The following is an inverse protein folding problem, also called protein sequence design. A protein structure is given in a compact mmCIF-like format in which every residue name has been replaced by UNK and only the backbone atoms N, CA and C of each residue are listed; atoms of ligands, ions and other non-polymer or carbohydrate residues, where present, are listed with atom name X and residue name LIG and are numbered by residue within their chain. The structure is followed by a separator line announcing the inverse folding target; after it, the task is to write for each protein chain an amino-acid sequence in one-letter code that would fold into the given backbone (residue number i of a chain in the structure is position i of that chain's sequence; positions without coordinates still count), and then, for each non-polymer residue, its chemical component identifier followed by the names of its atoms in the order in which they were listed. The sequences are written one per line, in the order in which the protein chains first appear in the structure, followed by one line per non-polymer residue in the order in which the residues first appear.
data_IF_630682657896
#
_entry.id   IF_630682657896
#
_cell.length_a   1.000
_cell.length_b   1.000
_cell.length_c   1.000
_cell.angle_alpha   90.00
_cell.angle_beta   90.00
_cell.angle_gamma   90.00
#
_symmetry.space_group_name_H-M   'P 1'
#
loop_
_entity.id
_entity.type
_entity.pdbx_description
1 polymer ?
#
# COMPACT_ATOMS: atom_id res chain seq x y z
N UNK A 1 28.72 -16.61 -9.03
CA UNK A 1 27.88 -17.01 -7.70
C UNK A 1 28.78 -17.20 -6.58
N UNK A 2 29.36 -18.27 -6.67
CA UNK A 2 30.22 -19.22 -5.59
C UNK A 2 31.01 -17.79 -4.60
N UNK A 3 32.06 -16.77 -5.17
CA UNK A 3 32.49 -16.07 -4.47
C UNK A 3 32.00 -14.94 -4.12
N UNK A 4 30.82 -14.49 -4.22
CA UNK A 4 30.01 -13.64 -3.85
C UNK A 4 29.19 -14.05 -2.50
N UNK A 5 28.79 -15.15 -2.49
CA UNK A 5 27.87 -16.10 -1.64
C UNK A 5 29.21 -15.68 -0.31
N UNK A 6 30.22 -16.35 -0.55
CA UNK A 6 31.76 -16.91 0.82
C UNK A 6 32.15 -15.94 1.05
N UNK A 7 32.25 -14.80 0.34
CA UNK A 7 32.42 -13.28 0.79
C UNK A 7 31.16 -12.34 1.25
N UNK A 8 30.47 -12.61 1.31
CA UNK A 8 29.07 -12.25 1.91
C UNK A 8 28.77 -12.75 3.29
N UNK A 9 29.13 -14.01 3.36
CA UNK A 9 28.89 -15.13 4.76
C UNK A 9 29.73 -14.69 5.42
N UNK A 10 31.09 -14.60 5.17
CA UNK A 10 32.24 -14.38 5.93
C UNK A 10 31.86 -13.45 6.52
N UNK A 11 31.81 -11.95 6.10
CA UNK A 11 31.58 -10.52 6.28
C UNK A 11 30.61 -10.42 7.46
N UNK A 12 29.25 -10.95 7.31
CA UNK A 12 28.25 -11.73 8.31
C UNK A 12 28.52 -11.94 8.86
N UNK A 13 29.14 -12.78 9.42
CA UNK A 13 29.78 -13.19 10.42
C UNK A 13 30.35 -12.89 11.20
N UNK A 14 31.28 -12.41 10.65
CA UNK A 14 32.37 -10.69 11.22
C UNK A 14 32.51 -10.17 11.75
N UNK A 15 31.10 -9.30 11.06
CA UNK A 15 29.94 -7.95 11.33
C UNK A 15 30.77 -6.89 10.91
N UNK A 16 31.26 -7.54 9.12
CA UNK A 16 31.52 -6.48 8.46
C UNK A 16 30.60 -5.38 8.06
N UNK A 17 30.55 -4.62 7.64
CA UNK A 17 29.36 -3.66 7.30
C UNK A 17 29.29 -3.10 6.06
N UNK A 18 30.46 -3.31 5.42
CA UNK A 18 30.63 -2.72 4.31
C UNK A 18 31.85 -3.99 3.21
N UNK A 19 31.66 -4.65 2.17
CA UNK A 19 32.19 -5.31 1.40
C UNK A 19 32.75 -4.85 -0.28
N UNK A 20 33.68 -5.18 -0.57
CA UNK A 20 34.01 -4.43 -1.64
C UNK A 20 34.57 -5.60 -2.57
N UNK A 21 34.16 -6.52 -3.16
CA UNK A 21 34.46 -7.58 -4.46
C UNK A 21 34.89 -6.55 -5.85
N UNK A 22 36.14 -7.32 -6.11
CA UNK A 22 37.02 -6.48 -7.40
C UNK A 22 37.67 -7.69 -7.80
N UNK A 23 37.75 -7.94 -9.39
CA UNK A 23 38.94 -7.93 -9.96
C UNK A 23 39.70 -7.09 -10.91
N UNK A 24 39.73 -6.26 -10.14
CA UNK A 24 40.67 -5.15 -10.88
C UNK A 24 39.46 -4.26 -12.18
N UNK A 25 38.99 -4.97 -12.58
CA UNK A 25 37.71 -4.58 -13.71
C UNK A 25 36.78 -3.85 -13.37
N UNK A 26 36.23 -5.42 -12.77
CA UNK A 26 34.99 -4.53 -11.76
C UNK A 26 34.82 -4.53 -10.71
N UNK A 27 34.08 -3.77 -10.08
CA UNK A 27 34.04 -3.02 -8.55
C UNK A 27 32.34 -3.43 -8.11
N UNK A 28 32.78 -4.08 -7.25
CA UNK A 28 30.43 -4.60 -6.46
C UNK A 28 30.87 -3.85 -5.02
N UNK A 29 29.74 -3.17 -4.85
CA UNK A 29 30.12 -2.53 -3.45
C UNK A 29 28.43 -3.28 -3.00
N UNK A 30 28.87 -3.67 -1.30
CA UNK A 30 27.67 -5.07 -1.06
C UNK A 30 27.52 -3.99 0.70
N UNK A 31 26.58 -4.52 1.06
CA UNK A 31 26.33 -4.06 2.18
C UNK A 31 25.60 -5.25 2.72
N UNK A 32 26.59 -6.36 3.67
CA UNK A 32 25.89 -8.13 4.39
C UNK A 32 25.29 -8.30 4.66
N UNK A 33 25.22 -6.94 5.96
CA UNK A 33 23.89 -7.10 7.26
C UNK A 33 22.46 -6.66 6.44
N UNK A 34 22.16 -6.21 4.81
CA UNK A 34 21.26 -5.58 4.29
C UNK A 34 19.98 -6.52 4.11
N UNK A 35 18.76 -6.41 3.83
CA UNK A 35 17.87 -7.96 3.30
C UNK A 35 18.04 -8.20 2.13
N UNK A 36 17.55 -9.42 1.99
CA UNK A 36 17.54 -9.71 0.26
C UNK A 36 18.31 -10.60 -0.50
N UNK A 37 18.12 -10.98 -1.42
CA UNK A 37 19.15 -11.81 -2.18
C UNK A 37 20.88 -10.89 -1.70
N UNK A 38 21.68 -11.85 -2.64
CA UNK A 38 22.88 -11.21 -2.68
C UNK A 38 23.07 -10.30 -3.25
N UNK A 39 22.17 -10.00 -4.67
CA UNK A 39 22.17 -8.91 -5.66
C UNK A 39 21.46 -8.02 -5.54
N UNK A 40 20.49 -8.26 -4.47
CA UNK A 40 19.52 -6.77 -3.98
C UNK A 40 20.63 -6.07 -3.01
N UNK A 41 21.37 -7.12 -2.12
CA UNK A 41 22.31 -6.17 -1.35
C UNK A 41 23.49 -5.33 -1.71
N UNK A 42 23.46 -5.28 -3.53
CA UNK A 42 24.69 -4.59 -3.88
C UNK A 42 24.34 -3.52 -4.55
N UNK A 43 25.39 -2.68 -3.90
CA UNK A 43 24.76 -1.00 -3.43
C UNK A 43 25.16 -0.33 -4.91
N UNK A 44 26.43 -0.74 -5.71
CA UNK A 44 26.82 -0.88 -6.68
C UNK A 44 27.55 -1.55 -7.37
N UNK A 45 27.95 -1.58 -9.06
CA UNK A 45 28.68 -2.28 -9.60
C UNK A 45 29.38 -1.31 -10.73
N UNK A 46 30.61 -1.06 -10.67
CA UNK A 46 31.24 0.16 -11.68
C UNK A 46 32.23 -0.93 -12.40
N UNK A 47 31.93 -1.11 -13.39
CA UNK A 47 32.86 -1.22 -15.05
C UNK A 47 34.06 -0.71 -15.04
N UNK A 48 35.01 0.01 -14.92
CA UNK A 48 36.34 0.71 -15.39
C UNK A 48 36.08 0.66 -16.26
N UNK A 49 35.79 0.35 -17.07
CA UNK A 49 36.12 0.01 -19.13
C UNK A 49 34.48 0.42 -19.44
N UNK A 50 34.10 0.22 -18.85
CA UNK A 50 32.71 0.64 -19.78
C UNK A 50 31.96 2.29 -19.20
N UNK A 51 32.16 3.03 -18.09
CA UNK A 51 32.25 3.93 -17.25
C UNK A 51 32.92 5.07 -17.67
N UNK A 52 32.74 6.56 -17.54
CA UNK A 52 33.74 7.59 -17.92
C UNK A 52 34.31 7.61 -16.61
N UNK A 53 35.74 8.04 -16.74
CA UNK A 53 36.79 8.30 -16.24
C UNK A 53 36.27 9.15 -14.58
N UNK A 54 35.59 10.37 -14.81
CA UNK A 54 34.92 11.29 -13.60
C UNK A 54 33.78 10.32 -13.46
N UNK A 55 33.02 9.69 -13.21
CA UNK A 55 32.17 8.45 -12.86
C UNK A 55 32.71 7.54 -12.01
N UNK A 56 34.13 7.08 -12.39
CA UNK A 56 34.75 5.83 -12.33
C UNK A 56 35.25 6.48 -10.53
N UNK A 57 35.78 8.35 -10.95
CA UNK A 57 36.75 8.43 -9.57
C UNK A 57 35.66 8.93 -8.65
N UNK A 58 34.16 9.54 -9.13
CA UNK A 58 33.58 9.52 -7.98
C UNK A 58 32.84 8.73 -7.17
N UNK A 59 32.62 7.63 -8.31
CA UNK A 59 32.53 6.22 -7.47
C UNK A 59 33.34 5.74 -6.59
N UNK A 60 34.52 5.59 -6.92
CA UNK A 60 35.71 5.03 -6.14
C UNK A 60 35.96 6.03 -4.83
N UNK A 61 35.85 7.42 -5.12
CA UNK A 61 36.42 8.30 -3.78
C UNK A 61 34.93 8.68 -2.77
N UNK A 62 33.54 8.26 -3.21
CA UNK A 62 32.82 8.55 -2.63
C UNK A 62 32.74 6.93 -1.57
N UNK A 63 32.89 6.13 -1.75
CA UNK A 63 33.51 5.01 -1.03
C UNK A 63 34.31 4.08 -0.89
N UNK A 64 35.59 4.56 -1.03
CA UNK A 64 37.20 3.98 -0.54
C UNK A 64 37.92 5.25 -0.28
N UNK A 65 37.62 6.64 -0.01
CA UNK A 65 38.32 7.81 0.18
C UNK A 65 38.61 7.45 1.65
N UNK A 66 39.83 7.17 2.14
CA UNK A 66 40.43 7.50 3.30
C UNK A 66 39.62 7.68 4.32
N UNK A 67 39.35 9.22 4.32
CA UNK A 67 38.71 10.31 5.07
C UNK A 67 37.05 9.73 5.51
N UNK A 68 36.83 9.21 4.24
CA UNK A 68 35.44 9.13 4.27
C UNK A 68 34.71 7.58 4.98
N UNK A 69 35.75 6.78 4.60
CA UNK A 69 35.28 5.10 5.30
C UNK A 69 36.01 5.67 6.91
N UNK A 70 37.31 6.46 7.42
CA UNK A 70 37.29 6.21 8.75
C UNK A 70 36.52 6.66 9.62
N UNK A 71 35.76 8.28 9.14
CA UNK A 71 34.66 8.83 9.49
C UNK A 71 33.10 8.24 9.32
N UNK A 72 32.70 7.01 8.93
CA UNK A 72 31.39 6.53 8.32
C UNK A 72 31.07 6.77 7.42
N UNK A 73 31.05 8.12 6.60
CA UNK A 73 30.41 8.90 5.89
C UNK A 73 30.29 7.83 4.42
N UNK A 74 31.13 6.74 3.98
CA UNK A 74 31.42 6.05 2.84
C UNK A 74 30.00 5.04 3.27
N UNK A 75 30.04 4.31 4.12
CA UNK A 75 28.94 3.31 5.27
C UNK A 75 27.61 4.29 4.84
N UNK A 76 27.43 5.61 5.50
CA UNK A 76 26.05 6.05 5.66
C UNK A 76 25.63 6.30 4.29
N UNK A 77 26.29 7.01 3.32
CA UNK A 77 25.79 7.26 1.89
C UNK A 77 25.66 5.67 1.16
N UNK A 78 26.18 4.41 1.57
CA UNK A 78 26.07 3.60 0.82
C UNK A 78 24.39 2.94 1.72
N UNK A 79 24.49 3.02 2.14
CA UNK A 79 23.46 2.34 3.24
C UNK A 79 21.79 3.66 2.44
N UNK A 80 22.19 4.59 2.55
CA UNK A 80 21.31 5.39 1.95
C UNK A 80 20.52 5.25 0.35
N UNK A 81 21.99 5.04 -0.35
CA UNK A 81 21.62 4.80 -1.81
C UNK A 81 21.25 2.96 -1.70
N UNK A 82 21.53 1.82 -1.26
CA UNK A 82 20.65 1.10 -0.94
C UNK A 82 19.34 1.07 -0.68
N UNK A 83 19.12 2.04 0.13
CA UNK A 83 17.61 1.92 1.08
C UNK A 83 16.63 2.78 -0.26
N UNK A 84 16.96 3.92 -0.81
CA UNK A 84 16.39 4.04 -1.96
C UNK A 84 16.22 3.49 -3.29
N UNK A 85 17.11 2.71 -3.51
CA UNK A 85 17.13 2.12 -4.75
C UNK A 85 15.95 0.34 -4.51
N UNK A 86 16.45 -0.17 -2.95
CA UNK A 86 15.56 -0.97 -2.65
C UNK A 86 13.76 -0.41 -2.69
N UNK A 87 13.82 0.58 -2.02
CA UNK A 87 12.18 0.97 -1.79
C UNK A 87 11.79 1.38 -3.32
N UNK A 88 12.43 1.62 -4.15
CA UNK A 88 11.81 1.55 -5.52
C UNK A 88 11.54 0.24 -6.13
N UNK A 89 12.79 -0.73 -5.99
CA UNK A 89 12.28 -2.26 -6.57
C UNK A 89 11.15 -3.03 -5.56
N UNK A 90 11.30 -2.72 -4.34
CA UNK A 90 9.72 -3.79 -3.35
C UNK A 90 8.72 -3.04 -4.19
N UNK A 91 8.97 -1.85 -4.44
CA UNK A 91 7.53 -0.54 -4.67
C UNK A 91 7.05 -1.43 -6.37
N UNK A 92 7.94 -1.41 -6.84
CA UNK A 92 8.03 -1.98 -8.27
C UNK A 92 7.23 -3.91 -8.42
N UNK A 93 7.93 -4.46 -7.28
CA UNK A 93 7.30 -6.00 -7.22
C UNK A 93 6.22 -6.13 -6.71
N UNK A 94 5.78 -4.93 -6.53
CA UNK A 94 4.38 -4.55 -5.74
C UNK A 94 3.06 -4.29 -6.31
N UNK A 95 3.30 -3.40 -7.18
CA UNK A 95 2.48 -2.94 -8.03
C UNK A 95 1.86 -4.30 -8.83
N UNK A 96 2.41 -5.54 -9.45
CA UNK A 96 1.56 -6.73 -10.18
C UNK A 96 0.73 -7.10 -8.91
N UNK A 97 0.85 -7.63 -7.77
CA UNK A 97 0.38 -7.49 -6.65
C UNK A 97 -0.72 -6.79 -6.58
N UNK A 98 -0.17 -5.41 -6.07
CA UNK A 98 -1.36 -4.68 -5.70
C UNK A 98 -2.81 -4.29 -7.19
N UNK A 99 -2.23 -4.21 -8.10
CA UNK A 99 -2.85 -4.30 -9.57
C UNK A 99 -4.12 -5.66 -9.32
N UNK A 100 -3.65 -6.99 -9.55
CA UNK A 100 -4.19 -8.02 -9.26
C UNK A 100 -5.33 -7.94 -7.65
N UNK A 101 -5.04 -7.52 -6.74
CA UNK A 101 -5.70 -7.04 -5.31
C UNK A 101 -6.85 -6.09 -5.71
N UNK A 102 -6.87 -5.23 -6.38
CA UNK A 102 -7.57 -4.08 -7.02
C UNK A 102 -8.51 -4.39 -7.90
N UNK A 103 -8.15 -5.59 -9.43
CA UNK A 103 -9.07 -6.12 -10.43
C UNK A 103 -10.25 -7.11 -9.46
N UNK A 104 -9.31 -8.16 -8.45
CA UNK A 104 -10.13 -9.28 -7.61
C UNK A 104 -11.48 -8.56 -7.17
N UNK A 105 -11.18 -7.71 -6.17
CA UNK A 105 -11.75 -6.91 -5.71
C UNK A 105 -13.02 -6.03 -5.93
N UNK A 106 -12.57 -5.92 -7.66
CA UNK A 106 -14.39 -4.83 -8.49
C UNK A 106 -13.44 -3.42 -7.77
N UNK A 107 -12.63 -3.14 -7.59
CA UNK A 107 -12.51 -1.99 -7.26
C UNK A 107 -13.04 -0.67 -7.94
N UNK A 108 -14.11 0.41 -7.50
CA UNK A 108 -15.52 1.33 -8.03
C UNK A 108 -14.52 2.10 -8.47
N UNK A 109 -13.39 2.82 -8.26
CA UNK A 109 -12.70 4.14 -8.67
C UNK A 109 -11.79 3.28 -9.66
N UNK A 110 -11.22 2.10 -9.66
CA UNK A 110 -10.68 1.54 -11.26
C UNK A 110 -11.49 1.64 -12.22
N UNK A 111 -12.78 0.75 -12.02
CA UNK A 111 -14.37 0.70 -12.78
C UNK A 111 -14.12 1.98 -13.38
N UNK A 112 -14.82 3.17 -12.43
CA UNK A 112 -15.28 4.29 -12.98
C UNK A 112 -14.25 5.09 -14.00
N UNK A 113 -12.72 4.61 -13.61
CA UNK A 113 -12.33 6.08 -14.22
C UNK A 113 -11.89 5.22 -15.65
N UNK A 114 -11.83 3.75 -15.92
CA UNK A 114 -11.82 3.02 -17.57
C UNK A 114 -12.98 3.58 -18.03
N UNK A 115 -14.13 3.68 -17.56
CA UNK A 115 -15.53 3.82 -17.92
C UNK A 115 -15.17 5.23 -18.56
N UNK A 116 -14.99 6.06 -17.88
CA UNK A 116 -14.86 7.92 -18.01
C UNK A 116 -13.57 7.89 -19.07
N UNK A 117 -12.36 6.83 -19.23
CA UNK A 117 -11.48 7.05 -20.37
C UNK A 117 -11.88 5.95 -21.56
N UNK A 118 -13.06 5.49 -21.32
CA UNK A 118 -13.76 5.12 -22.49
C UNK A 118 -14.90 5.74 -23.25
N UNK A 119 -15.29 6.33 -22.09
CA UNK A 119 -16.19 7.60 -22.52
C UNK A 119 -15.54 8.72 -23.47
N UNK A 120 -14.70 9.26 -23.01
CA UNK A 120 -13.58 10.24 -23.63
C UNK A 120 -13.20 10.12 -24.82
N UNK A 121 -12.96 8.68 -25.09
CA UNK A 121 -12.41 8.16 -26.54
C UNK A 121 -13.59 8.26 -27.49
N UNK A 122 -14.80 7.78 -26.96
CA UNK A 122 -15.48 7.04 -27.70
C UNK A 122 -16.73 8.00 -27.75
N UNK A 123 -17.21 8.95 -26.83
CA UNK A 123 -18.88 9.10 -27.08
C UNK A 123 -19.08 8.50 -26.28
N UNK A 124 -18.97 7.12 -25.96
CA UNK A 124 -20.12 6.11 -25.21
C UNK A 124 -19.51 5.77 -23.74
N UNK A 125 -20.41 6.06 -23.10
CA UNK A 125 -20.23 5.30 -21.67
C UNK A 125 -20.86 3.60 -21.28
N UNK A 126 -19.15 2.76 -21.30
CA UNK A 126 -19.78 1.47 -21.17
C UNK A 126 -20.51 0.87 -19.99
N UNK A 127 -20.93 -0.24 -19.89
CA UNK A 127 -21.47 -0.51 -18.79
C UNK A 127 -20.29 -1.52 -17.67
N UNK A 128 -20.88 -0.65 -16.39
CA UNK A 128 -19.97 -1.56 -15.92
C UNK A 128 -19.27 -2.66 -15.43
N UNK A 129 -20.31 -3.93 -15.73
CA UNK A 129 -19.87 -5.31 -16.00
C UNK A 129 -19.01 -5.36 -17.18
N UNK A 130 -19.16 -4.85 -18.38
CA UNK A 130 -18.41 -4.72 -19.37
C UNK A 130 -17.06 -4.57 -18.98
N UNK A 131 -16.93 -3.44 -18.41
CA UNK A 131 -15.31 -2.91 -17.67
C UNK A 131 -14.97 -3.91 -16.56
N UNK A 132 -16.12 -4.61 -15.81
CA UNK A 132 -15.36 -5.73 -15.04
C UNK A 132 -15.16 -7.12 -15.70
N UNK A 133 -15.88 -7.20 -16.53
CA UNK A 133 -15.33 -8.74 -17.26
C UNK A 133 -14.21 -8.72 -17.90
N UNK A 134 -13.47 -7.36 -18.59
CA UNK A 134 -12.50 -6.72 -19.33
C UNK A 134 -11.23 -6.88 -18.32
N UNK A 135 -11.34 -6.39 -17.06
CA UNK A 135 -10.34 -6.53 -16.16
C UNK A 135 -10.16 -7.87 -15.95
N UNK A 136 -11.16 -8.65 -15.54
CA UNK A 136 -10.61 -10.24 -14.96
C UNK A 136 -10.45 -10.93 -15.65
N UNK A 137 -11.00 -10.96 -17.18
CA UNK A 137 -10.35 -11.56 -18.37
C UNK A 137 -8.51 -11.24 -18.73
N UNK A 138 -8.35 -10.31 -18.08
CA UNK A 138 -6.56 -9.56 -18.85
C UNK A 138 -5.92 -10.27 -17.45
N UNK A 139 -6.40 -10.92 -16.01
CA UNK A 139 -5.19 -11.21 -15.62
C UNK A 139 -4.96 -12.28 -15.67
N UNK A 140 -3.25 -12.49 -16.48
CA UNK A 140 -2.59 -13.21 -16.69
C UNK A 140 -2.25 -14.42 -15.63
N UNK A 141 -3.03 -15.58 -15.70
CA UNK A 141 -2.77 -16.73 -14.68
C UNK A 141 -1.40 -17.58 -14.40
N UNK A 142 -0.56 -16.60 -14.39
CA UNK A 142 1.00 -17.08 -14.39
C UNK A 142 1.15 -17.03 -12.77
N UNK A 143 0.33 -16.80 -11.72
CA UNK A 143 0.59 -17.04 -10.62
C UNK A 143 0.37 -18.35 -9.95
N UNK A 144 0.52 -18.85 -9.12
CA UNK A 144 -0.20 -19.91 -8.01
C UNK A 144 -1.13 -19.62 -7.67
N UNK A 145 -2.12 -20.48 -7.10
CA UNK A 145 -3.27 -20.50 -6.35
C UNK A 145 -2.79 -19.73 -5.19
N UNK A 146 -3.70 -18.61 -5.11
CA UNK A 146 -3.97 -17.69 -3.43
C UNK A 146 -3.03 -18.20 -2.53
N UNK A 147 -2.31 -17.59 -2.55
CA UNK A 147 -1.30 -17.61 -1.05
C UNK A 147 -2.64 -16.50 -0.33
N UNK A 148 -3.02 -16.87 1.50
CA UNK A 148 -3.85 -16.47 1.90
C UNK A 148 -3.56 -15.05 2.09
N UNK A 149 -4.38 -14.33 2.23
CA UNK A 149 -4.22 -12.64 2.14
C UNK A 149 -3.35 -12.38 3.36
N UNK A 150 -2.28 -11.69 3.41
CA UNK A 150 -1.18 -11.26 4.26
C UNK A 150 -2.16 -11.05 5.90
N UNK A 151 -1.53 -11.24 6.50
CA UNK A 151 -2.66 -11.13 7.72
C UNK A 151 -3.25 -9.82 8.31
N UNK A 152 -4.02 -9.17 8.07
CA UNK A 152 -4.10 -8.20 8.38
C UNK A 152 -3.94 -7.17 9.20
N UNK A 153 -3.07 -6.22 8.53
CA UNK A 153 -2.28 -5.09 9.55
C UNK A 153 -3.36 -4.07 10.72
N UNK A 154 -3.09 -4.93 12.09
CA UNK A 154 -3.68 -4.64 13.26
C UNK A 154 -3.00 -3.04 13.50
N UNK A 155 -4.56 -2.58 13.04
CA UNK A 155 -3.94 -0.78 13.32
C UNK A 155 -5.03 -0.53 14.99
N UNK A 156 -4.53 0.67 15.56
CA UNK A 156 -5.02 1.33 16.20
C UNK A 156 -6.29 2.31 15.67
N UNK A 157 -7.53 2.41 16.62
CA UNK A 157 -8.30 3.46 16.27
C UNK A 157 -8.56 4.62 17.93
N UNK A 158 -7.99 5.45 17.67
CA UNK A 158 -8.49 6.58 19.38
C UNK A 158 -9.32 7.14 19.47
N UNK A 159 -10.67 7.20 19.42
CA UNK A 159 -12.30 8.05 19.76
C UNK A 159 -11.80 8.34 21.25
N UNK A 160 -11.66 9.97 21.19
CA UNK A 160 -11.60 10.68 22.36
C UNK A 160 -10.70 10.37 23.59
N UNK A 161 -9.57 10.25 22.89
CA UNK A 161 -8.64 9.52 23.65
C UNK A 161 -8.88 7.92 24.34
N UNK A 162 -10.18 7.23 23.62
CA UNK A 162 -10.09 5.93 24.14
C UNK A 162 -9.21 5.14 22.67
N UNK A 163 -8.40 4.09 23.28
CA UNK A 163 -7.82 3.07 22.17
C UNK A 163 -8.75 1.76 21.78
N UNK A 164 -9.11 1.37 20.91
CA UNK A 164 -9.51 0.05 20.25
C UNK A 164 -8.62 -0.24 19.02
N UNK A 165 -8.59 -1.71 19.15
CA UNK A 165 -7.60 -2.31 18.36
C UNK A 165 -8.55 -2.84 17.03
N UNK A 166 -8.40 -2.35 15.83
CA UNK A 166 -8.70 -2.65 14.61
C UNK A 166 -7.90 -3.46 13.71
N UNK A 167 -8.48 -4.85 13.41
CA UNK A 167 -7.97 -5.67 12.82
C UNK A 167 -8.11 -5.69 11.28
N UNK A 168 -8.20 -4.35 10.57
CA UNK A 168 -8.30 -4.12 8.99
C UNK A 168 -9.11 -2.71 9.60
N UNK A 169 -8.63 -2.25 8.07
CA UNK A 169 -9.29 -1.10 7.55
C UNK A 169 -11.16 -0.73 7.68
N UNK A 170 -11.77 -1.95 7.67
CA UNK A 170 -13.22 -2.07 7.37
C UNK A 170 -13.46 -2.31 8.77
N UNK A 171 -12.88 -3.10 9.94
CA UNK A 171 -13.04 -3.00 10.79
C UNK A 171 -13.12 -1.82 11.68
N UNK A 172 -11.58 -0.91 11.69
CA UNK A 172 -11.65 0.73 12.00
C UNK A 172 -13.00 1.20 11.50
N UNK A 173 -13.51 1.22 10.24
CA UNK A 173 -14.62 2.16 10.18
C UNK A 173 -15.84 1.56 11.26
N UNK A 174 -16.07 0.43 10.97
CA UNK A 174 -16.95 -0.44 11.92
C UNK A 174 -17.40 0.28 13.54
N UNK A 175 -15.66 0.26 14.01
CA UNK A 175 -15.54 0.73 15.73
C UNK A 175 -16.01 1.95 15.61
N UNK A 176 -15.91 2.56 14.45
CA UNK A 176 -15.69 4.40 14.74
C UNK A 176 -17.13 4.31 14.57
N UNK A 177 -17.94 4.08 13.70
CA UNK A 177 -19.47 3.99 13.53
C UNK A 177 -20.35 3.56 14.79
N UNK A 178 -19.79 2.56 15.25
CA UNK A 178 -20.38 1.66 16.15
C UNK A 178 -20.15 2.45 18.01
N UNK A 179 -19.01 3.10 18.00
CA UNK A 179 -18.74 4.18 18.92
C UNK A 179 -19.78 5.25 19.11
N UNK A 180 -19.68 6.08 17.72
CA UNK A 180 -20.30 7.66 17.74
C UNK A 180 -21.67 7.07 17.37
N UNK A 181 -22.51 6.50 17.55
CA UNK A 181 -24.01 6.08 17.60
C UNK A 181 -24.45 5.74 19.14
N UNK A 182 -23.47 5.81 19.82
CA UNK A 182 -23.83 4.94 21.41
C UNK A 182 -24.39 6.25 22.25
N UNK A 183 -23.38 7.35 21.76
CA UNK A 183 -23.64 8.83 22.53
C UNK A 183 -25.06 9.57 21.98
N UNK A 184 -25.63 9.29 20.60
CA UNK A 184 -26.30 10.18 19.48
C UNK A 184 -27.15 9.12 18.58
N UNK A 185 -28.45 8.59 19.12
CA UNK A 185 -29.21 7.74 18.42
C UNK A 185 -29.56 8.17 16.74
N UNK A 186 -29.50 9.13 16.58
CA UNK A 186 -29.80 9.95 15.08
C UNK A 186 -28.54 10.17 14.22
N UNK A 187 -27.23 9.46 15.02
CA UNK A 187 -26.60 9.82 14.09
C UNK A 187 -26.67 8.81 12.70
N UNK A 188 -26.77 7.75 12.78
CA UNK A 188 -26.97 6.94 11.48
C UNK A 188 -27.71 8.07 10.30
N UNK A 189 -28.68 8.41 10.91
CA UNK A 189 -29.55 9.71 9.47
C UNK A 189 -28.79 10.45 9.57
N UNK A 190 -28.23 11.35 10.33
CA UNK A 190 -27.39 12.43 9.81
C UNK A 190 -26.39 12.14 8.87
N UNK A 191 -25.49 10.63 9.34
CA UNK A 191 -24.68 9.90 8.20
C UNK A 191 -25.16 9.79 7.08
N UNK A 192 -26.60 9.14 6.86
CA UNK A 192 -27.31 8.72 5.11
C UNK A 192 -28.08 10.01 5.09
N UNK A 193 -27.69 11.68 5.36
CA UNK A 193 -27.79 13.04 4.65
C UNK A 193 -26.27 13.11 3.81
N UNK A 194 -25.67 12.61 4.91
CA UNK A 194 -24.30 13.64 4.33
C UNK A 194 -23.59 12.85 3.26
N UNK A 195 -22.95 13.81 2.38
CA UNK A 195 -22.23 13.36 1.14
C UNK A 195 -21.03 12.33 1.05
N UNK A 196 -20.80 12.66 2.42
CA UNK A 196 -19.32 11.38 2.54
C UNK A 196 -19.43 10.09 2.82
N UNK A 197 -20.89 9.91 3.18
CA UNK A 197 -21.72 8.64 3.53
C UNK A 197 -22.22 8.50 1.82
N UNK A 198 -22.02 9.09 0.66
CA UNK A 198 -22.66 8.89 -0.65
C UNK A 198 -21.84 8.73 -1.99
N UNK A 199 -21.86 7.55 -2.88
CA UNK A 199 -21.36 7.64 -3.80
C UNK A 199 -22.20 7.92 -5.01
N UNK A 200 -21.84 8.01 -5.79
CA UNK A 200 -22.63 8.41 -7.01
C UNK A 200 -23.80 7.47 -7.28
N UNK A 201 -23.92 6.63 -7.32
CA UNK A 201 -25.06 5.61 -7.74
C UNK A 201 -26.03 4.75 -6.23
N UNK A 202 -25.06 5.35 -4.78
CA UNK A 202 -25.35 4.44 -3.70
C UNK A 202 -25.10 5.07 -2.67
N UNK A 203 -25.77 4.71 -1.46
CA UNK A 203 -25.49 5.25 -0.27
C UNK A 203 -24.53 4.16 0.29
N UNK A 204 -23.30 4.56 1.23
CA UNK A 204 -22.58 3.59 2.11
C UNK A 204 -23.08 3.23 3.07
N UNK A 205 -24.35 3.75 3.99
CA UNK A 205 -24.86 3.69 5.30
C UNK A 205 -26.10 3.15 4.44
N UNK A 206 -27.31 2.41 4.80
CA UNK A 206 -28.54 2.53 4.33
C UNK A 206 -29.22 1.65 5.69
N UNK A 207 -30.89 1.50 5.31
CA UNK A 207 -31.33 0.35 6.01
C UNK A 207 -31.80 -0.62 5.47
N UNK A 208 -31.65 -0.75 4.26
CA UNK A 208 -31.55 -1.99 3.40
C UNK A 208 -30.07 -2.61 3.02
N UNK A 209 -30.17 -3.41 2.27
CA UNK A 209 -28.86 -3.92 1.93
C UNK A 209 -28.61 -3.64 0.09
N UNK A 210 -30.54 -3.05 -0.06
CA UNK A 210 -30.39 -2.72 -1.50
C UNK A 210 -29.65 -1.68 -1.75
N UNK A 211 -30.22 -0.90 -1.01
CA UNK A 211 -29.82 0.27 -0.92
C UNK A 211 -28.01 0.90 -0.97
N UNK A 212 -27.18 0.16 -0.74
CA UNK A 212 -26.22 -0.07 -0.41
C UNK A 212 -25.91 -0.48 -2.28
N UNK A 213 -26.47 -1.46 -2.86
CA UNK A 213 -26.02 -2.35 -3.98
C UNK A 213 -27.35 -2.20 -4.15
N UNK A 214 -27.58 -0.99 -5.02
CA UNK A 214 -29.05 -1.38 -5.96
C UNK A 214 -28.91 -2.20 -6.93
N UNK A 215 -27.91 -2.06 -7.89
CA UNK A 215 -27.99 -3.02 -9.14
C UNK A 215 -26.46 -3.91 -9.35
N UNK A 216 -26.28 -4.36 -7.73
CA UNK A 216 -25.24 -5.36 -7.85
C UNK A 216 -25.31 -6.34 -6.78
N UNK A 217 -26.50 -7.15 -7.18
CA UNK A 217 -26.86 -8.14 -6.10
C UNK A 217 -25.80 -9.25 -5.75
N UNK A 218 -24.60 -9.12 -6.41
CA UNK A 218 -23.51 -9.94 -6.58
C UNK A 218 -22.46 -9.34 -5.32
N UNK A 219 -22.74 -8.12 -4.95
CA UNK A 219 -22.24 -7.49 -3.87
C UNK A 219 -22.97 -7.43 -2.38
N UNK A 220 -24.06 -7.81 -2.67
CA UNK A 220 -24.88 -7.53 -1.06
C UNK A 220 -24.15 -8.26 -0.06
N UNK A 221 -23.63 -9.21 -0.10
CA UNK A 221 -23.09 -10.56 1.11
C UNK A 221 -21.89 -9.65 1.61
N UNK A 222 -21.32 -8.30 1.31
CA UNK A 222 -20.04 -7.37 1.45
C UNK A 222 -20.49 -6.45 2.54
N UNK A 223 -21.56 -6.62 3.21
CA UNK A 223 -22.04 -5.60 4.23
C UNK A 223 -21.25 -5.84 5.40
N UNK A 224 -21.61 -4.93 6.88
CA UNK A 224 -21.63 -4.97 8.22
C UNK A 224 -22.72 -4.41 8.72
N UNK A 225 -23.19 -5.28 9.72
CA UNK A 225 -24.97 -4.80 10.41
C UNK A 225 -24.20 -3.78 11.89
N UNK A 226 -24.79 -2.77 11.56
CA UNK A 226 -24.66 -1.61 12.64
C UNK A 226 -25.91 -1.72 13.59
N UNK A 227 -25.99 -1.07 14.57
CA UNK A 227 -26.98 -0.53 15.52
C UNK A 227 -28.17 -0.10 14.52
N UNK A 228 -29.04 -0.22 15.38
CA UNK A 228 -30.70 0.50 15.00
C UNK A 228 -30.92 -0.07 13.49
N UNK A 229 -30.39 -1.40 13.42
CA UNK A 229 -30.82 -1.48 11.25
C UNK A 229 -30.66 -1.13 10.46
N UNK A 230 -29.24 -0.21 11.17
CA UNK A 230 -28.01 -0.05 9.71
C UNK A 230 -27.30 -1.25 9.22
N UNK A 231 -26.82 -0.54 7.87
CA UNK A 231 -26.06 -1.40 7.24
C UNK A 231 -24.82 -1.02 6.38
N UNK A 232 -23.68 -1.08 6.75
CA UNK A 232 -22.47 -0.38 6.11
C UNK A 232 -21.90 -1.41 4.76
N UNK A 233 -21.87 -0.58 3.60
CA UNK A 233 -21.09 -1.38 2.59
C UNK A 233 -19.44 -1.64 2.97
N UNK A 234 -18.89 -2.66 2.70
CA UNK A 234 -17.44 -3.01 3.13
C UNK A 234 -17.20 -3.24 1.82
N UNK A 235 -17.61 -3.17 0.20
CA UNK A 235 -16.55 -3.59 -0.59
C UNK A 235 -16.61 -2.29 -0.48
N UNK A 236 -15.39 -1.09 -0.17
CA UNK A 236 -15.23 -0.45 -0.31
C UNK A 236 -13.67 -0.02 -0.66
N UNK A 237 -12.89 0.66 -1.41
CA UNK A 237 -11.46 1.03 -0.80
C UNK A 237 -11.31 1.99 -0.14
N UNK A 238 -9.68 1.65 0.51
CA UNK A 238 -9.56 2.16 1.98
C UNK A 238 -8.91 3.30 1.92
N UNK A 239 -9.46 4.32 0.89
CA UNK A 239 -9.14 5.82 0.59
C UNK A 239 -11.02 6.17 0.80
N UNK A 240 -12.32 5.16 0.19
CA UNK A 240 -13.10 5.74 0.53
C UNK A 240 -13.53 5.53 2.11
N UNK A 241 -12.79 4.19 2.79
CA UNK A 241 -13.04 4.10 3.98
C UNK A 241 -12.69 4.69 4.75
N UNK A 242 -11.25 5.97 4.56
CA UNK A 242 -10.95 6.70 5.16
C UNK A 242 -11.68 8.18 4.74
N UNK A 243 -12.87 8.54 4.11
CA UNK A 243 -13.73 9.53 3.97
C UNK A 243 -14.95 9.17 4.44
N UNK A 244 -15.15 8.03 4.65
CA UNK A 244 -16.56 7.82 5.73
C UNK A 244 -16.14 8.09 6.78
N UNK A 245 -15.15 7.66 7.37
CA UNK A 245 -14.50 8.17 9.09
C UNK A 245 -14.39 9.72 8.60
N UNK A 246 -13.76 10.39 7.66
CA UNK A 246 -13.76 11.99 7.93
C UNK A 246 -15.12 12.49 8.55
N UNK A 247 -16.40 11.89 7.58
CA UNK A 247 -17.43 12.27 7.28
C UNK A 247 -18.62 11.90 8.53
N UNK A 248 -17.93 10.59 9.08
CA UNK A 248 -18.80 10.44 10.90
C UNK A 248 -18.03 11.20 11.75
N UNK A 249 -16.50 11.53 11.52
CA UNK A 249 -15.74 12.55 12.13
C UNK A 249 -16.81 14.37 12.38
N UNK A 250 -17.35 14.33 11.35
CA UNK A 250 -18.07 15.38 11.06
C UNK A 250 -18.91 15.32 11.18
N UNK A 251 -20.01 14.57 11.28
CA UNK A 251 -21.41 14.70 11.39
C UNK A 251 -21.57 14.18 13.37
N UNK A 252 -20.39 13.64 13.66
CA UNK A 252 -20.72 14.12 15.34
C UNK A 252 -20.17 15.38 15.69
N UNK A 253 -19.56 16.15 15.16
CA UNK A 253 -19.05 17.15 15.99
C UNK A 253 -17.72 17.42 16.25
N UNK A 254 -16.50 15.93 15.35
CA UNK A 254 -15.44 15.75 16.03
C UNK A 254 -14.37 16.18 15.02
N UNK A 255 -13.10 16.43 15.29
CA UNK A 255 -12.35 16.80 14.22
C UNK A 255 -11.35 15.33 13.98
N UNK A 256 -11.14 14.63 12.55
CA UNK A 256 -10.39 14.06 12.59
C UNK A 256 -8.70 13.86 12.52
N UNK A 257 -7.98 13.03 12.78
CA UNK A 257 -6.92 13.52 13.35
C UNK A 257 -6.41 14.65 14.73
N UNK A 258 -7.49 14.15 15.26
CA UNK A 258 -7.14 15.07 16.66
C UNK A 258 -8.27 14.32 17.51
N UNK A 259 -9.42 14.12 17.14
CA UNK A 259 -10.51 13.30 18.49
C UNK A 259 -10.61 11.71 18.00
N UNK A 260 -10.82 11.97 16.36
CA UNK A 260 -10.66 10.58 16.07
C UNK A 260 -9.29 10.42 15.15
N UNK A 261 -8.36 9.38 15.37
CA UNK A 261 -7.03 9.14 15.31
C UNK A 261 -6.57 7.88 14.73
N UNK A 262 -6.57 7.11 13.56
CA UNK A 262 -6.49 6.13 13.12
C UNK A 262 -4.82 5.78 12.62
N UNK A 263 -3.98 5.03 13.19
CA UNK A 263 -2.87 4.25 12.87
C UNK A 263 -3.18 2.92 12.09
N UNK A 264 -2.52 2.63 11.14
CA UNK A 264 -1.89 1.59 10.34
C UNK A 264 -0.82 0.96 9.90
#
# INVERSE_FOLDING_TARGET
ESGIRQVLEYAFHSGVPFVVLTDGRIWSFYLPSEQGSYEDRRVYKLDLFERDIQEAVSVLHKYLYYDRTINGQALETARKEYRDRNRRLIAQKAIPEAWNELVARRDEILVELIMDAVASKVGLRPEEDDVINFLVSNIRSDLPPHSPPPPPKSGNVIINGKAYNASSAKDAVVIVLRELVKTDPDFFERCYQHKGFHGKKRHYIARSIDELYPKRPDLREFHAVLPHGWFLATNLSNQIKRKIIQAAAEVAGLTFGKDIIINF
#
